data_IF_360988912693
#
_entry.id   IF_360988912693
#
_cell.length_a   1.000
_cell.length_b   1.000
_cell.length_c   1.000
_cell.angle_alpha   90.00
_cell.angle_beta   90.00
_cell.angle_gamma   90.00
#
_symmetry.space_group_name_H-M   'P 1'
#
loop_
_entity.id
_entity.type
_entity.pdbx_description
1 polymer ?
#
# COMPACT_ATOMS: atom_id res chain seq x y z
N UNK A 1 33.28 33.08 -50.30
CA UNK A 1 33.97 32.18 -48.96
C UNK A 1 33.68 33.21 -47.90
N UNK A 2 32.97 32.89 -47.21
CA UNK A 2 32.62 33.17 -45.63
C UNK A 2 31.49 32.65 -44.81
N UNK A 3 30.95 31.68 -44.26
CA UNK A 3 29.50 31.17 -44.12
C UNK A 3 29.50 31.14 -42.74
N UNK A 4 28.19 32.12 -42.88
CA UNK A 4 27.26 32.88 -41.66
C UNK A 4 26.43 31.54 -40.87
N UNK A 5 26.98 30.52 -40.29
CA UNK A 5 26.90 29.57 -39.33
C UNK A 5 25.67 29.77 -38.17
N UNK A 6 24.53 29.99 -38.57
CA UNK A 6 23.35 30.87 -37.72
C UNK A 6 23.03 29.57 -37.16
N UNK A 7 23.65 29.67 -35.30
CA UNK A 7 23.41 29.27 -34.41
C UNK A 7 21.83 28.95 -34.11
N UNK A 8 20.89 27.97 -34.37
CA UNK A 8 19.76 27.97 -33.84
C UNK A 8 19.86 27.70 -32.27
N UNK A 9 19.66 28.61 -31.68
CA UNK A 9 18.99 28.36 -30.08
C UNK A 9 18.35 27.69 -29.75
N UNK A 10 18.41 26.01 -29.25
CA UNK A 10 17.05 25.20 -28.96
C UNK A 10 16.91 26.01 -27.59
N UNK A 11 15.93 26.48 -27.39
CA UNK A 11 15.14 26.92 -26.25
C UNK A 11 14.56 25.33 -26.01
N UNK A 12 15.22 24.55 -25.17
CA UNK A 12 14.92 23.57 -24.47
C UNK A 12 13.65 24.01 -23.22
N UNK A 13 12.31 23.57 -23.19
CA UNK A 13 11.30 23.84 -22.75
C UNK A 13 11.18 22.60 -22.22
N UNK A 14 12.12 22.94 -21.00
CA UNK A 14 11.96 21.86 -19.62
C UNK A 14 10.90 22.61 -18.84
N UNK A 15 9.67 22.19 -19.46
CA UNK A 15 8.08 22.82 -18.45
C UNK A 15 8.25 21.57 -17.16
N UNK A 16 8.54 22.49 -16.34
CA UNK A 16 8.70 21.62 -14.92
C UNK A 16 7.34 20.81 -14.83
N UNK A 17 8.12 19.63 -13.68
CA UNK A 17 7.41 18.38 -13.02
C UNK A 17 6.24 19.29 -12.88
N UNK A 18 4.88 18.13 -13.51
CA UNK A 18 3.66 17.49 -13.09
C UNK A 18 4.48 16.36 -12.32
N UNK A 19 4.96 16.31 -11.44
CA UNK A 19 4.76 15.00 -10.56
C UNK A 19 3.22 14.50 -10.73
N UNK A 20 3.02 13.52 -11.86
CA UNK A 20 2.08 12.87 -11.64
C UNK A 20 2.48 11.76 -10.41
N UNK A 21 1.42 12.43 -9.48
CA UNK A 21 1.80 11.13 -8.35
C UNK A 21 1.30 9.87 -8.65
N UNK A 22 2.94 9.26 -8.34
CA UNK A 22 2.31 8.16 -8.47
C UNK A 22 0.95 7.47 -7.39
N UNK A 23 0.11 8.04 -7.24
CA UNK A 23 -0.65 7.38 -6.48
C UNK A 23 -1.81 6.36 -6.56
N UNK A 24 -1.35 5.50 -6.67
CA UNK A 24 -1.98 4.19 -7.03
C UNK A 24 -2.71 3.58 -6.26
N UNK A 25 -3.99 3.23 -6.38
CA UNK A 25 -5.11 3.14 -6.11
C UNK A 25 -6.15 3.63 -5.28
N UNK A 26 -7.16 4.02 -5.99
CA UNK A 26 -8.44 5.09 -5.86
C UNK A 26 -9.55 4.36 -5.27
N UNK A 27 -9.09 3.57 -4.07
CA UNK A 27 -10.60 3.84 -3.12
C UNK A 27 -11.84 4.67 -2.54
N UNK A 28 -12.70 4.67 -2.78
CA UNK A 28 -13.75 5.74 -2.45
C UNK A 28 -13.87 4.88 -0.97
N UNK A 29 -14.01 5.90 -0.08
CA UNK A 29 -14.22 5.49 1.06
C UNK A 29 -16.07 5.37 1.53
N UNK A 30 -16.52 5.89 0.72
CA UNK A 30 -18.32 5.69 0.49
C UNK A 30 -18.75 4.75 -0.35
N UNK A 31 -17.85 4.41 -0.69
CA UNK A 31 -18.91 2.48 -1.47
C UNK A 31 -17.88 1.91 -0.73
N UNK A 32 -17.12 1.88 0.05
CA UNK A 32 -16.89 0.03 0.94
C UNK A 32 -17.39 0.31 2.37
N UNK A 33 -17.97 -0.34 2.11
CA UNK A 33 -19.00 -1.49 3.01
C UNK A 33 -18.61 -2.26 4.49
N UNK A 34 -17.81 -2.86 3.97
CA UNK A 34 -16.55 -3.93 5.13
C UNK A 34 -15.37 -4.19 4.59
N UNK A 35 -14.32 -4.22 5.52
CA UNK A 35 -12.93 -4.29 5.71
C UNK A 35 -12.76 -5.67 5.84
N UNK A 36 -12.40 -6.54 5.29
CA UNK A 36 -12.30 -8.06 5.83
C UNK A 36 -10.50 -7.93 6.19
N UNK A 37 -10.13 -8.38 7.34
CA UNK A 37 -8.59 -8.56 7.35
C UNK A 37 -8.06 -9.45 8.17
N UNK A 38 -7.28 -10.41 7.44
CA UNK A 38 -7.09 -11.69 7.60
C UNK A 38 -5.40 -12.08 7.76
N UNK A 39 -4.99 -12.27 9.61
CA UNK A 39 -4.02 -12.97 9.73
C UNK A 39 -3.38 -13.88 9.73
N UNK A 40 -2.65 -13.98 8.30
CA UNK A 40 -1.38 -15.30 7.53
C UNK A 40 -0.46 -15.48 8.66
N UNK A 41 -0.20 -15.52 9.86
CA UNK A 41 0.35 -16.04 10.14
C UNK A 41 1.32 -17.06 10.32
N UNK A 42 2.34 -17.76 9.57
CA UNK A 42 2.61 -18.57 9.33
C UNK A 42 3.99 -18.99 10.59
N UNK A 43 4.44 -18.36 11.28
CA UNK A 43 5.34 -18.40 11.99
C UNK A 43 5.51 -17.77 13.72
N UNK A 44 5.71 -19.10 14.83
CA UNK A 44 5.62 -18.78 15.68
C UNK A 44 5.74 -17.73 16.71
N UNK A 45 6.31 -16.87 16.28
CA UNK A 45 7.27 -15.54 16.36
C UNK A 45 7.09 -14.40 17.26
N UNK A 46 5.90 -14.19 16.78
CA UNK A 46 4.91 -12.88 17.20
C UNK A 46 3.93 -13.55 17.72
N UNK A 47 3.06 -12.88 18.79
CA UNK A 47 1.85 -13.37 19.54
C UNK A 47 1.05 -12.73 18.95
N UNK A 48 0.58 -12.97 17.49
CA UNK A 48 -0.23 -12.24 16.78
C UNK A 48 -1.69 -13.79 16.40
N UNK A 49 -2.53 -13.04 16.65
CA UNK A 49 -3.91 -14.36 16.50
C UNK A 49 -4.20 -14.33 14.85
N UNK A 50 -4.16 -15.52 14.60
CA UNK A 50 -4.72 -16.27 13.00
C UNK A 50 -5.94 -16.43 13.27
N UNK A 51 -6.59 -14.89 13.04
CA UNK A 51 -8.23 -14.28 13.01
C UNK A 51 -8.31 -14.17 11.50
N UNK A 52 -9.73 -13.80 11.28
CA UNK A 52 -9.58 -13.17 10.46
C UNK A 52 -11.03 -11.77 11.32
N UNK A 53 -10.65 -10.30 10.95
CA UNK A 53 -11.53 -9.50 11.92
C UNK A 53 -12.15 -8.51 10.84
N UNK A 54 -13.66 -8.34 10.86
CA UNK A 54 -14.06 -7.77 9.93
C UNK A 54 -14.39 -6.57 10.58
N UNK A 55 -14.33 -5.16 9.60
CA UNK A 55 -14.52 -4.08 10.46
C UNK A 55 -15.81 -3.52 9.55
N UNK A 56 -16.93 -3.00 10.28
CA UNK A 56 -18.08 -2.14 9.20
C UNK A 56 -18.19 -0.86 9.76
N UNK A 57 -17.40 -0.60 10.98
CA UNK A 57 -17.22 0.44 11.58
C UNK A 57 -16.82 1.67 11.08
N UNK A 58 -17.94 3.26 10.16
CA UNK A 58 -17.22 3.91 8.96
C UNK A 58 -15.86 4.98 9.44
N UNK A 59 -16.18 5.01 10.22
CA UNK A 59 -14.98 5.96 10.88
C UNK A 59 -13.31 5.41 10.37
N UNK A 60 -13.37 3.95 11.65
CA UNK A 60 -12.13 2.92 11.20
C UNK A 60 -12.27 2.27 9.46
N UNK A 61 -13.39 2.40 9.06
CA UNK A 61 -13.11 2.26 7.44
C UNK A 61 -12.53 3.12 6.77
N UNK A 62 -12.67 4.54 7.31
CA UNK A 62 -12.27 5.65 6.79
C UNK A 62 -10.86 6.24 6.81
N UNK A 63 -10.46 5.83 7.99
CA UNK A 63 -9.44 5.57 8.60
C UNK A 63 -7.84 4.66 7.52
N UNK A 64 -8.45 3.55 7.43
CA UNK A 64 -8.06 2.66 6.95
C UNK A 64 -7.45 2.52 5.46
N UNK A 65 -8.90 3.17 4.87
CA UNK A 65 -8.51 3.94 3.19
C UNK A 65 -7.72 5.04 3.27
N UNK A 66 -7.89 5.69 3.80
CA UNK A 66 -7.16 7.77 4.05
C UNK A 66 -5.71 6.51 4.19
N UNK A 67 -5.00 5.87 4.92
CA UNK A 67 -4.20 5.30 5.35
C UNK A 67 -3.52 4.77 3.94
N UNK A 68 -4.26 4.01 3.18
CA UNK A 68 -4.38 3.03 1.91
C UNK A 68 -3.77 4.34 0.65
N UNK A 69 -4.64 5.11 1.07
CA UNK A 69 -4.41 6.19 0.03
C UNK A 69 -2.96 7.02 -0.30
N UNK A 70 -2.85 6.90 0.87
CA UNK A 70 -0.59 7.49 0.91
C UNK A 70 0.23 6.42 0.25
N UNK A 71 -0.25 5.25 -0.10
CA UNK A 71 0.34 4.04 -0.61
C UNK A 71 1.16 4.51 -1.97
N UNK A 72 2.47 4.42 -1.54
CA UNK A 72 3.44 4.82 -3.08
C UNK A 72 3.74 3.24 -3.92
N UNK A 73 3.34 3.85 -5.79
CA UNK A 73 4.26 2.76 -6.53
C UNK A 73 5.53 2.13 -5.65
N UNK A 74 6.14 1.36 -6.43
CA UNK A 74 6.87 0.55 -6.27
C UNK A 74 7.62 0.36 -7.78
N UNK A 75 8.87 0.87 -8.50
CA UNK A 75 9.18 0.99 -9.47
C UNK A 75 10.35 -0.29 -9.18
N UNK A 76 10.81 -1.04 -8.55
CA UNK A 76 12.01 -1.66 -8.39
C UNK A 76 11.93 -2.42 -8.06
N UNK A 77 12.85 -3.48 -7.35
CA UNK A 77 12.75 -4.55 -6.62
C UNK A 77 12.79 -4.41 -5.36
N UNK A 78 12.10 -5.26 -4.81
CA UNK A 78 12.07 -5.15 -3.11
C UNK A 78 12.16 -6.38 -2.49
N UNK A 79 13.16 -6.27 -1.56
CA UNK A 79 13.49 -7.83 -0.88
C UNK A 79 12.18 -8.46 0.04
N UNK A 80 11.97 -8.83 -0.39
CA UNK A 80 10.43 -10.04 0.18
C UNK A 80 10.63 -11.03 0.77
N UNK A 81 12.54 -11.60 0.48
CA UNK A 81 12.91 -12.49 1.30
C UNK A 81 12.89 -12.88 3.37
N UNK A 82 12.71 -11.61 3.56
CA UNK A 82 12.82 -11.73 5.44
C UNK A 82 11.44 -10.87 5.56
N UNK A 83 10.21 -11.67 5.38
CA UNK A 83 8.99 -11.46 5.80
C UNK A 83 8.69 -11.89 7.53
N UNK A 84 8.11 -10.90 8.33
CA UNK A 84 7.61 -11.42 9.75
C UNK A 84 6.37 -11.56 9.64
N UNK A 85 5.60 -11.76 8.62
CA UNK A 85 3.76 -11.44 8.64
C UNK A 85 3.25 -10.83 7.33
N UNK A 86 2.47 -11.59 7.39
CA UNK A 86 1.20 -11.27 6.25
C UNK A 86 0.13 -11.24 6.75
N UNK A 87 -0.27 -10.14 6.40
CA UNK A 87 -2.19 -9.89 6.72
C UNK A 87 -2.77 -9.68 4.94
N UNK A 88 -3.72 -10.44 4.67
CA UNK A 88 -4.75 -10.50 3.56
C UNK A 88 -5.64 -9.31 3.73
N UNK A 89 -6.13 -8.50 3.14
CA UNK A 89 -6.84 -7.23 3.39
C UNK A 89 -7.68 -7.16 1.98
N UNK A 90 -9.63 -7.40 2.37
CA UNK A 90 -10.12 -6.98 1.32
C UNK A 90 -11.12 -5.88 1.55
N UNK A 91 -11.52 -5.38 0.48
CA UNK A 91 -12.15 -3.85 0.40
C UNK A 91 -13.63 -4.54 -0.32
N UNK A 92 -15.01 -4.59 0.18
CA UNK A 92 -16.01 -5.13 -0.30
C UNK A 92 -16.79 -3.81 -0.63
N UNK A 93 -17.11 -3.67 -1.85
CA UNK A 93 -17.74 -2.04 -2.40
C UNK A 93 -19.29 -2.61 -3.29
N UNK A 94 -19.82 -4.12 -2.78
CA UNK A 94 -20.15 -4.51 -3.91
C UNK A 94 -20.07 -4.49 -5.21
N UNK A 95 -19.45 -4.04 -6.18
CA UNK A 95 -18.85 -3.67 -7.30
C UNK A 95 -17.78 -4.59 -7.73
N UNK A 96 -16.66 -4.36 -6.51
CA UNK A 96 -15.19 -4.73 -6.96
C UNK A 96 -14.99 -5.03 -5.60
N UNK A 97 -14.17 -6.69 -5.41
CA UNK A 97 -13.48 -6.43 -4.24
C UNK A 97 -11.90 -6.85 -4.70
N UNK A 98 -11.73 -5.60 -4.06
CA UNK A 98 -10.10 -4.89 -3.99
C UNK A 98 -9.19 -6.09 -2.93
N UNK A 99 -8.47 -6.87 -3.28
CA UNK A 99 -7.39 -8.12 -2.46
C UNK A 99 -5.88 -7.42 -2.88
N UNK A 100 -5.57 -7.20 -1.24
CA UNK A 100 -4.30 -6.99 -1.01
C UNK A 100 -3.24 -7.50 0.03
N UNK A 101 -2.16 -8.50 -0.19
CA UNK A 101 -1.61 -8.79 0.85
C UNK A 101 -0.60 -7.68 1.25
N UNK A 102 -0.35 -7.37 2.37
CA UNK A 102 0.48 -6.56 3.27
C UNK A 102 1.57 -7.48 4.37
N UNK A 103 2.86 -7.15 3.31
CA UNK A 103 4.25 -8.12 4.35
C UNK A 103 4.94 -6.74 4.97
N UNK A 104 5.14 -7.79 6.00
CA UNK A 104 6.23 -6.46 7.21
C UNK A 104 7.52 -7.24 6.42
N UNK A 105 8.44 -6.44 6.04
CA UNK A 105 9.97 -6.81 5.16
C UNK A 105 11.10 -6.11 6.55
N UNK A 106 11.99 -6.68 6.74
CA UNK A 106 12.70 -5.87 7.54
C UNK A 106 13.25 -4.98 6.95
N UNK A 107 13.56 -5.00 5.37
CA UNK A 107 14.58 -3.81 4.70
C UNK A 107 13.41 -2.55 4.31
N UNK A 108 12.45 -3.25 4.21
CA UNK A 108 11.54 -2.21 3.08
C UNK A 108 10.42 -2.05 3.55
N UNK A 109 10.24 -2.31 4.90
CA UNK A 109 8.97 -1.77 5.90
C UNK A 109 7.52 -2.56 5.19
N UNK A 110 6.95 -1.79 5.23
CA UNK A 110 5.49 -2.09 5.22
C UNK A 110 5.52 -2.47 3.51
N UNK A 111 5.50 -3.66 2.76
CA UNK A 111 5.17 -3.60 1.20
C UNK A 111 3.27 -3.90 1.15
N UNK A 112 2.51 -3.50 0.54
CA UNK A 112 1.51 -3.77 -0.27
C UNK A 112 1.57 -4.88 -1.59
N UNK A 113 1.12 -5.66 -1.78
CA UNK A 113 0.98 -6.31 -3.30
C UNK A 113 -0.84 -6.24 -3.59
N UNK A 114 -0.79 -5.59 -4.46
CA UNK A 114 -2.27 -5.93 -5.06
C UNK A 114 -2.48 -7.10 -5.70
N UNK A 115 -3.26 -7.76 -5.19
CA UNK A 115 -3.20 -9.87 -5.96
C UNK A 115 -3.81 -9.43 -7.03
N UNK A 116 -4.43 -8.64 -7.52
CA UNK A 116 -5.41 -9.00 -8.51
C UNK A 116 -4.43 -8.37 -10.17
N UNK A 117 -3.26 -7.84 -9.52
CA UNK A 117 -2.35 -7.45 -10.95
C UNK A 117 -0.60 -7.46 -10.89
N UNK A 118 -0.62 -7.96 -9.47
CA UNK A 118 0.50 -7.83 -8.56
C UNK A 118 1.11 -6.72 -8.58
N UNK A 119 1.03 -5.47 -8.93
CA UNK A 119 1.53 -4.09 -8.04
C UNK A 119 1.73 -4.24 -7.04
N UNK A 120 2.92 -3.54 -6.72
CA UNK A 120 3.90 -3.02 -5.24
C UNK A 120 3.65 -2.32 -4.92
N UNK A 121 3.29 -1.58 -4.02
CA UNK A 121 3.27 -0.10 -2.97
C UNK A 121 3.68 -0.25 -1.72
N UNK A 122 5.03 0.62 -1.47
CA UNK A 122 5.32 1.49 -0.25
C UNK A 122 4.28 2.45 0.80
N UNK A 123 3.73 1.13 1.84
CA UNK A 123 3.07 2.19 2.83
C UNK A 123 3.57 1.71 4.68
N UNK A 124 4.16 2.27 4.89
CA UNK A 124 4.72 2.20 6.68
C UNK A 124 3.62 2.11 7.89
N UNK A 125 2.51 3.31 7.10
CA UNK A 125 1.35 3.79 7.97
C UNK A 125 0.48 3.09 8.45
N UNK A 126 0.41 1.65 7.05
CA UNK A 126 -0.44 0.82 7.66
C UNK A 126 -0.72 -0.40 8.87
N UNK A 127 1.04 -0.31 9.29
CA UNK A 127 1.79 -1.23 10.23
C UNK A 127 0.89 -0.64 11.50
N UNK A 128 1.13 0.43 11.88
CA UNK A 128 0.57 0.81 13.25
C UNK A 128 -0.81 1.13 13.44
N UNK A 129 -1.79 0.64 12.21
CA UNK A 129 -2.82 0.97 12.64
C UNK A 129 -3.62 -0.90 12.22
N UNK A 130 -2.95 -1.84 11.43
CA UNK A 130 -3.52 -2.83 11.45
C UNK A 130 -2.79 -3.67 12.31
N UNK A 131 -1.58 -3.99 12.72
CA UNK A 131 -0.69 -4.40 13.69
C UNK A 131 -1.47 -4.54 15.27
N UNK A 132 -1.53 -4.08 15.43
CA UNK A 132 -2.60 -3.44 16.67
C UNK A 132 -3.65 -4.49 16.68
N UNK A 133 -4.79 -4.19 15.94
CA UNK A 133 -5.56 -5.63 15.69
C UNK A 133 -5.71 -6.63 16.05
N UNK A 134 -4.26 -7.30 16.16
CA UNK A 134 -3.97 -8.66 16.20
C UNK A 134 -3.29 -9.57 17.29
N UNK A 135 -2.47 -7.78 17.95
CA UNK A 135 -1.90 -8.17 19.31
C UNK A 135 -2.61 -8.80 20.34
N UNK A 136 -2.31 -9.92 21.18
CA UNK A 136 -2.99 -10.63 22.20
C UNK A 136 -2.80 -9.18 23.79
N UNK A 137 -3.84 -8.74 24.39
CA UNK A 137 -3.76 -7.34 24.76
C UNK A 137 -3.26 -8.32 26.24
N UNK A 138 -2.71 -9.74 26.25
CA UNK A 138 -2.30 -10.18 27.30
C UNK A 138 -0.89 -10.09 27.40
N UNK A 139 -0.71 -9.36 27.81
CA UNK A 139 0.76 -9.03 28.76
C UNK A 139 0.45 -9.70 30.17
N UNK A 140 0.32 -11.18 30.36
CA UNK A 140 0.02 -11.34 32.17
C UNK A 140 1.81 -11.99 32.38
#
# INVERSE_FOLDING_TARGET
MKNLITIISILLIISCNENKSNQSIKITPSSIKKISITNKVNCSLHNLKPITLEIIDKSEISKIIDAFSLSKKIQGSVNNRANNGSFEISFNDEKTDYYFSLSYTIYDGVILRNNNNGERFKNDKLEGLIYPLFVDDKIE
#
